data_IF_506768677144
#
_entry.id   IF_506768677144
#
_cell.length_a   1.000
_cell.length_b   1.000
_cell.length_c   1.000
_cell.angle_alpha   90.00
_cell.angle_beta   90.00
_cell.angle_gamma   90.00
#
_symmetry.space_group_name_H-M   'P 1'
#
loop_
_entity.id
_entity.type
_entity.pdbx_description
1 polymer ?
#
# COMPACT_ATOMS: atom_id res chain seq x y z
N UNK A 1 -6.89 -1.89 -12.25
CA UNK A 1 -7.18 -2.19 -10.63
C UNK A 1 -7.29 -2.41 -10.02
N UNK A 2 -9.02 -3.16 -9.84
CA UNK A 2 -9.75 -3.55 -9.07
C UNK A 2 -9.48 -5.04 -8.93
N UNK A 3 -8.67 -5.61 -10.25
CA UNK A 3 -8.63 -6.74 -9.58
C UNK A 3 -6.72 -7.42 -9.32
N UNK A 4 -5.92 -6.24 -9.09
CA UNK A 4 -4.66 -6.46 -8.43
C UNK A 4 -5.26 -5.94 -7.42
N UNK A 5 -6.05 -5.15 -6.96
CA UNK A 5 -6.07 -4.73 -5.50
C UNK A 5 -6.72 -5.96 -4.90
N UNK A 6 -7.98 -6.57 -5.66
CA UNK A 6 -8.61 -7.97 -5.01
C UNK A 6 -7.70 -9.25 -4.97
N UNK A 7 -6.68 -9.46 -6.12
CA UNK A 7 -5.52 -10.39 -5.74
C UNK A 7 -5.04 -10.05 -4.59
N UNK A 8 -4.46 -8.57 -4.25
CA UNK A 8 -3.55 -8.20 -3.12
C UNK A 8 -4.40 -8.24 -1.60
N UNK A 9 -5.91 -8.33 -1.70
CA UNK A 9 -6.20 -8.93 -0.44
C UNK A 9 -6.76 -10.01 -0.37
N UNK A 10 -6.81 -10.63 -1.46
CA UNK A 10 -6.97 -12.09 -1.13
C UNK A 10 -5.79 -13.07 -1.03
N UNK A 11 -5.01 -12.24 -1.37
CA UNK A 11 -3.68 -13.72 -1.42
C UNK A 11 -3.05 -13.64 0.27
N UNK A 12 -3.29 -14.99 0.57
CA UNK A 12 -2.57 -15.51 2.22
C UNK A 12 -1.02 -15.91 1.87
N UNK A 13 -0.44 -15.76 0.92
CA UNK A 13 1.05 -16.03 0.63
C UNK A 13 2.06 -14.65 1.08
N UNK A 14 3.15 -14.75 1.49
CA UNK A 14 3.61 -13.29 1.87
C UNK A 14 4.51 -13.19 0.56
N UNK A 15 5.02 -14.10 -0.07
CA UNK A 15 5.98 -13.47 -1.40
C UNK A 15 5.00 -12.97 -2.39
N UNK A 16 3.76 -13.85 -2.93
CA UNK A 16 2.80 -13.05 -3.57
C UNK A 16 1.98 -12.06 -3.47
N UNK A 17 2.38 -11.45 -2.02
CA UNK A 17 1.47 -10.12 -1.17
C UNK A 17 2.80 -9.24 -1.57
N UNK A 18 3.89 -9.65 -1.77
CA UNK A 18 5.23 -8.68 -1.98
C UNK A 18 5.31 -8.16 -3.07
N UNK A 19 5.03 -9.41 -4.71
CA UNK A 19 5.13 -9.37 -5.55
C UNK A 19 3.98 -7.96 -6.13
N UNK A 20 3.02 -8.35 -5.94
CA UNK A 20 2.00 -7.69 -6.40
C UNK A 20 1.68 -6.11 -5.45
N UNK A 21 2.24 -5.76 -4.23
CA UNK A 21 2.66 -4.64 -3.83
C UNK A 21 3.77 -4.11 -4.41
N UNK A 22 4.51 -4.50 -4.81
CA UNK A 22 5.97 -3.56 -5.82
C UNK A 22 4.87 -3.34 -7.17
N UNK A 23 3.98 -4.06 -7.47
CA UNK A 23 3.00 -3.85 -9.12
C UNK A 23 2.18 -2.95 -9.22
N UNK A 24 1.74 -2.96 -7.84
CA UNK A 24 0.93 -1.89 -7.37
C UNK A 24 1.07 -0.62 -7.64
N UNK A 25 2.89 -0.38 -6.47
CA UNK A 25 3.69 0.70 -6.32
C UNK A 25 3.92 1.13 -7.56
N UNK A 26 4.84 0.20 -9.09
CA UNK A 26 4.48 1.04 -10.30
C UNK A 26 3.72 1.62 -10.96
N UNK A 27 2.29 0.76 -10.81
CA UNK A 27 1.50 1.49 -11.14
C UNK A 27 1.18 2.65 -10.78
N UNK A 28 0.77 2.89 -9.83
CA UNK A 28 0.66 4.34 -9.28
C UNK A 28 1.60 5.26 -9.73
N UNK A 29 3.00 5.09 -9.35
CA UNK A 29 4.10 5.72 -9.79
C UNK A 29 3.63 6.10 -11.45
N UNK A 30 3.27 5.77 -12.11
CA UNK A 30 3.18 5.91 -13.85
C UNK A 30 1.81 6.68 -13.60
N UNK A 31 0.71 6.33 -13.59
CA UNK A 31 -0.07 7.27 -13.26
C UNK A 31 -0.59 8.70 -12.69
N UNK A 32 0.80 8.60 -11.37
CA UNK A 32 0.79 9.96 -10.95
C UNK A 32 2.12 10.89 -11.62
N UNK A 33 2.70 9.74 -12.95
CA UNK A 33 3.58 10.49 -13.75
C UNK A 33 3.02 10.94 -14.77
N UNK A 34 1.32 10.49 -15.32
CA UNK A 34 0.79 10.90 -15.91
C UNK A 34 -0.67 11.50 -15.84
N UNK A 35 0.09 12.11 -14.38
CA UNK A 35 -1.22 13.40 -14.26
C UNK A 35 -2.79 12.99 -13.48
N UNK A 36 -3.17 11.70 -13.96
CA UNK A 36 -3.80 11.21 -12.92
C UNK A 36 -4.15 10.89 -11.02
N UNK A 37 -3.41 11.67 -10.89
CA UNK A 37 -3.59 12.10 -9.63
C UNK A 37 -4.64 11.59 -8.55
N UNK A 38 -5.95 12.34 -9.70
CA UNK A 38 -7.05 12.23 -9.19
C UNK A 38 -7.57 11.16 -8.91
N UNK A 39 -7.49 10.15 -9.66
CA UNK A 39 -8.00 8.52 -9.96
C UNK A 39 -7.01 7.84 -9.16
N UNK A 40 -6.11 7.93 -9.06
CA UNK A 40 -5.25 7.15 -7.86
C UNK A 40 -5.77 7.58 -6.41
N UNK A 41 -5.91 8.67 -6.09
CA UNK A 41 -6.35 8.68 -4.85
C UNK A 41 -8.13 7.78 -5.19
N UNK A 42 -8.98 8.24 -5.81
CA UNK A 42 -10.55 7.22 -5.24
C UNK A 42 -10.12 5.80 -5.35
N UNK A 43 -9.30 5.27 -6.17
CA UNK A 43 -8.85 4.11 -6.48
C UNK A 43 -8.37 3.45 -4.25
N UNK A 44 -7.69 4.35 -4.04
CA UNK A 44 -7.02 4.22 -2.73
C UNK A 44 -7.82 4.21 -2.03
N UNK A 45 -8.66 5.30 -2.08
CA UNK A 45 -9.71 5.26 -1.07
C UNK A 45 -10.68 3.46 -1.01
N UNK A 46 -11.33 3.33 -2.30
CA UNK A 46 -11.82 1.97 -2.74
C UNK A 46 -10.94 0.54 -2.17
N UNK A 47 -9.64 1.05 -2.39
CA UNK A 47 -8.87 -0.10 -1.70
C UNK A 47 -8.62 -0.61 -0.15
N UNK A 48 -9.04 0.96 0.59
CA UNK A 48 -8.96 1.15 2.27
C UNK A 48 -10.02 0.13 2.29
N UNK A 49 -11.38 0.57 1.71
CA UNK A 49 -12.23 -0.35 2.78
C UNK A 49 -12.33 -1.63 2.51
N UNK A 50 -11.91 -2.11 1.05
CA UNK A 50 -11.13 -3.78 0.73
C UNK A 50 -10.57 -4.09 1.65
N UNK A 51 -9.50 -3.79 2.00
CA UNK A 51 -8.07 -4.22 2.70
C UNK A 51 -8.52 -3.99 4.32
N UNK A 52 -8.92 -3.24 4.80
CA UNK A 52 -9.78 -2.96 6.13
C UNK A 52 -10.32 -4.49 6.60
N UNK A 53 -11.61 -4.89 5.62
CA UNK A 53 -12.60 -6.01 5.57
C UNK A 53 -12.04 -7.13 5.46
N UNK A 54 -11.00 -7.58 4.98
CA UNK A 54 -10.50 -9.37 4.59
C UNK A 54 -8.82 -9.50 4.93
N UNK A 55 -8.47 -8.27 5.87
CA UNK A 55 -7.11 -9.03 5.95
C UNK A 55 -7.15 -9.16 7.82
N UNK A 56 -6.05 -9.81 7.92
CA UNK A 56 -5.88 -9.90 9.45
C UNK A 56 -5.16 -8.71 10.18
N UNK A 57 -5.46 -7.67 10.62
CA UNK A 57 -4.84 -6.48 11.53
C UNK A 57 -3.35 -6.23 10.97
N UNK A 58 -2.62 -7.37 11.26
CA UNK A 58 -0.97 -6.94 10.81
C UNK A 58 -0.80 -6.92 9.54
N UNK A 59 -1.67 -7.88 8.86
CA UNK A 59 -1.28 -7.79 7.01
C UNK A 59 -2.34 -6.68 6.52
N UNK A 60 -3.52 -5.85 7.04
CA UNK A 60 -3.76 -4.48 6.58
C UNK A 60 -3.21 -3.39 6.82
N UNK A 61 -2.48 -3.60 8.31
CA UNK A 61 -1.53 -2.61 8.79
C UNK A 61 -0.67 -2.33 7.16
N UNK A 62 0.16 -3.26 7.13
CA UNK A 62 1.22 -3.30 5.83
C UNK A 62 0.34 -3.07 4.58
N UNK A 63 -0.42 -3.51 4.27
CA UNK A 63 -1.11 -3.57 3.23
C UNK A 63 -1.53 -1.93 2.72
N UNK A 64 -2.56 -1.10 3.53
CA UNK A 64 -2.53 0.13 4.32
C UNK A 64 -1.36 0.81 3.47
N UNK A 65 -0.19 1.03 4.63
CA UNK A 65 0.99 1.54 4.59
C UNK A 65 1.64 1.98 2.84
N UNK A 66 1.59 0.65 2.16
CA UNK A 66 2.12 -0.27 0.99
C UNK A 66 1.39 1.05 -0.03
N UNK A 67 -0.36 0.43 0.37
CA UNK A 67 -1.29 1.70 -0.61
C UNK A 67 -0.91 3.04 -0.30
N UNK A 68 -0.98 3.64 0.84
CA UNK A 68 -0.68 5.17 1.07
C UNK A 68 0.68 5.47 0.70
N UNK A 69 1.62 5.36 1.14
CA UNK A 69 2.84 5.23 0.39
C UNK A 69 3.08 5.16 -1.28
N UNK A 70 2.48 4.48 -2.12
CA UNK A 70 2.70 4.30 -3.27
C UNK A 70 1.36 5.65 -3.80
N UNK A 71 0.97 6.14 -3.31
CA UNK A 71 -0.30 7.11 -3.79
C UNK A 71 0.80 8.52 -3.83
N UNK A 72 2.09 8.49 -2.73
CA UNK A 72 2.43 10.02 -2.81
C UNK A 72 3.79 9.36 -2.98
N UNK A 73 4.27 10.89 -4.06
CA UNK A 73 5.66 10.98 -4.88
C UNK A 73 6.65 10.67 -4.23
N UNK A 74 6.69 10.60 -2.67
CA UNK A 74 8.48 11.47 -2.07
C UNK A 74 8.76 9.89 -1.70
N UNK A 75 7.83 8.63 -1.67
CA UNK A 75 8.02 7.46 -0.90
C UNK A 75 8.44 6.66 -1.66
N UNK A 76 9.81 6.26 -2.69
CA UNK A 76 10.20 5.04 -3.41
C UNK A 76 11.22 4.49 -2.25
N UNK A 77 12.01 5.64 -2.00
CA UNK A 77 12.96 4.57 -0.56
C UNK A 77 12.60 4.00 0.58
N UNK A 78 11.13 4.73 0.66
CA UNK A 78 10.21 3.75 2.04
C UNK A 78 9.58 2.73 1.92
N UNK A 79 8.98 2.80 0.67
CA UNK A 79 8.69 1.44 -0.23
C UNK A 79 9.54 0.41 -0.01
N UNK A 80 10.97 0.60 -0.96
CA UNK A 80 11.87 -0.66 -0.90
C UNK A 80 12.29 -0.99 0.69
N UNK A 81 12.24 -0.15 1.63
CA UNK A 81 12.55 -0.27 2.70
C UNK A 81 11.25 -1.66 3.12
N UNK A 82 10.26 -1.13 3.37
CA UNK A 82 9.05 -1.94 3.30
C UNK A 82 8.84 -3.32 3.05
N UNK A 83 8.90 -3.36 1.71
CA UNK A 83 9.20 -4.53 0.69
C UNK A 83 9.70 -5.68 1.05
N UNK A 84 11.30 -5.63 1.99
CA UNK A 84 12.07 -6.09 2.70
C UNK A 84 11.69 -6.88 3.94
N UNK A 85 10.70 -5.96 4.52
CA UNK A 85 10.27 -6.18 5.90
C UNK A 85 8.75 -6.42 6.04
N UNK A 86 8.37 -7.10 4.92
CA UNK A 86 6.71 -7.38 5.37
C UNK A 86 7.24 -8.95 5.71
N UNK A 87 6.80 -8.66 7.07
CA UNK A 87 6.88 -9.71 8.01
C UNK A 87 6.64 -9.12 9.60
N UNK A 88 5.52 -10.30 10.30
CA UNK A 88 4.84 -10.06 11.21
C UNK A 88 5.76 -9.70 12.15
N UNK A 89 7.11 -10.01 13.18
CA UNK A 89 7.86 -10.02 13.65
C UNK A 89 8.26 -7.96 13.97
N UNK A 90 7.62 -7.07 13.35
CA UNK A 90 7.87 -5.74 13.17
C UNK A 90 6.21 -4.83 13.77
N UNK A 91 5.86 -5.75 14.37
CA UNK A 91 4.42 -4.89 14.89
C UNK A 91 4.73 -2.95 15.04
N UNK A 92 5.64 -3.21 16.08
CA UNK A 92 5.44 -1.44 16.30
C UNK A 92 6.20 -0.45 15.14
N UNK A 93 7.15 -1.48 14.60
CA UNK A 93 7.50 -0.44 13.73
C UNK A 93 6.85 0.09 12.74
N UNK A 94 6.16 -1.29 12.05
CA UNK A 94 4.58 -1.47 11.20
C UNK A 94 3.57 -0.23 11.54
N UNK A 95 3.48 -0.22 12.78
CA UNK A 95 2.10 0.60 13.28
C UNK A 95 2.84 2.18 13.13
N UNK A 96 4.14 2.47 13.14
CA UNK A 96 4.85 3.87 13.52
C UNK A 96 4.62 4.35 11.76
N UNK A 97 5.30 3.31 10.88
CA UNK A 97 5.53 3.48 9.24
C UNK A 97 3.90 3.86 9.18
N UNK A 98 2.78 3.10 9.48
CA UNK A 98 1.40 3.35 9.14
C UNK A 98 0.74 4.73 9.55
N UNK A 99 1.60 5.15 10.87
CA UNK A 99 0.31 6.98 11.02
C UNK A 99 1.23 7.69 10.35
N UNK A 100 2.76 7.58 9.97
CA UNK A 100 3.60 8.48 8.86
C UNK A 100 2.90 8.22 7.46
N UNK A 101 2.77 7.05 7.22
CA UNK A 101 1.57 7.02 5.69
C UNK A 101 0.65 7.84 5.91
N UNK A 102 -0.41 7.55 6.30
CA UNK A 102 -1.56 7.67 6.61
C UNK A 102 -1.45 9.38 6.92
N UNK A 103 -0.56 9.96 8.05
CA UNK A 103 -0.55 12.03 7.87
C UNK A 103 0.05 12.35 7.13
N UNK A 104 0.73 11.92 6.25
CA UNK A 104 1.36 11.82 4.54
C UNK A 104 0.26 12.10 3.47
N UNK A 105 -0.15 11.07 3.81
CA UNK A 105 -1.61 11.27 2.56
C UNK A 105 -2.63 11.81 2.66
N UNK A 106 -2.89 11.85 3.53
CA UNK A 106 -3.76 13.31 4.75
C UNK A 106 -3.72 14.20 4.22
N UNK A 107 -2.73 14.86 4.11
CA UNK A 107 -1.85 16.33 3.75
C UNK A 107 -1.35 16.89 2.13
N UNK A 108 -1.38 15.44 1.43
CA UNK A 108 -1.32 15.46 -0.07
C UNK A 108 -2.62 16.40 -0.74
#
# INVERSE_FOLDING_TARGET
>A
MNKMVLEFVASTQKLYSQILAYTVFAFFCALINARYSAKVNEWTLLSMVNITQRKSIGMAILGLTCLMFSAHRIADALFSLMLSRFSDHFKELNNRLFLIAGREYYLQ
#
